data_IF_061679363528
#
_entry.id   IF_061679363528
#
_cell.length_a   1.000
_cell.length_b   1.000
_cell.length_c   1.000
_cell.angle_alpha   90.00
_cell.angle_beta   90.00
_cell.angle_gamma   90.00
#
_symmetry.space_group_name_H-M   'P 1'
#
loop_
_entity.id
_entity.type
_entity.pdbx_description
1 polymer ?
#
# COMPACT_ATOMS: atom_id res chain seq x y z
N UNK A 1 2.71 -17.41 5.26
CA UNK A 1 2.32 -17.04 6.93
C UNK A 1 1.93 -15.48 6.57
N UNK A 2 0.54 -15.19 6.57
CA UNK A 2 0.90 -13.47 6.53
C UNK A 2 0.63 -12.42 7.89
N UNK A 3 1.41 -11.36 8.21
CA UNK A 3 1.20 -10.77 9.60
C UNK A 3 0.50 -9.32 9.06
N UNK A 4 -0.51 -9.45 9.42
CA UNK A 4 -1.68 -8.07 9.59
C UNK A 4 -2.05 -7.22 10.32
N UNK A 5 -2.08 -6.26 10.36
CA UNK A 5 -1.77 -5.21 11.19
C UNK A 5 -3.24 -4.64 10.71
N UNK A 6 -4.06 -4.24 11.86
CA UNK A 6 -5.38 -3.18 11.44
C UNK A 6 -5.62 -2.10 10.93
N UNK A 7 -5.96 -1.97 9.65
CA UNK A 7 -5.18 -0.19 8.94
C UNK A 7 -6.37 0.50 9.64
N UNK A 8 -5.32 1.58 9.62
CA UNK A 8 -6.32 2.97 10.59
C UNK A 8 -7.39 3.82 10.11
N UNK A 9 -8.22 4.20 10.53
CA UNK A 9 -9.23 5.35 10.11
C UNK A 9 -9.98 4.48 8.93
N UNK A 10 -10.35 5.08 8.16
CA UNK A 10 -11.82 4.80 7.24
C UNK A 10 -10.99 3.27 5.94
N UNK A 11 -9.72 3.29 6.19
CA UNK A 11 -8.81 2.05 5.43
C UNK A 11 -9.77 0.87 6.03
N UNK A 12 -9.68 0.69 7.15
CA UNK A 12 -10.24 -0.56 7.95
C UNK A 12 -11.36 -1.21 7.35
N UNK A 13 -12.37 -0.12 6.42
CA UNK A 13 -13.67 -0.77 5.90
C UNK A 13 -13.28 -1.03 4.50
N UNK A 14 -11.77 -1.53 4.47
CA UNK A 14 -11.58 -1.87 3.14
C UNK A 14 -10.33 -2.43 2.78
N UNK A 15 -9.83 -2.71 4.22
CA UNK A 15 -8.83 -3.93 4.39
C UNK A 15 -8.52 -4.99 3.77
N UNK A 16 -9.57 -5.42 3.29
CA UNK A 16 -9.90 -7.23 3.55
C UNK A 16 -9.59 -6.97 1.50
N UNK A 17 -10.39 -5.81 0.74
CA UNK A 17 -10.07 -5.55 -0.78
C UNK A 17 -8.59 -5.01 -0.88
N UNK A 18 -8.31 -4.24 -0.07
CA UNK A 18 -6.89 -3.33 -0.33
C UNK A 18 -6.22 -4.97 -0.53
N UNK A 19 -6.16 -5.65 0.90
CA UNK A 19 -5.10 -7.01 0.98
C UNK A 19 -5.28 -7.81 -0.38
N UNK A 20 -6.69 -8.20 -0.91
CA UNK A 20 -7.15 -9.10 -1.85
C UNK A 20 -6.54 -8.38 -3.04
N UNK A 21 -6.45 -7.04 -3.57
CA UNK A 21 -5.81 -6.59 -4.40
C UNK A 21 -4.42 -6.92 -5.07
N UNK A 22 -3.47 -6.36 -3.69
CA UNK A 22 -2.27 -7.07 -3.88
C UNK A 22 -2.57 -8.62 -3.63
N UNK A 23 -2.82 -9.76 -3.22
CA UNK A 23 -2.42 -10.90 -3.45
C UNK A 23 -2.90 -11.86 -4.72
N UNK A 24 -3.85 -10.69 -5.39
CA UNK A 24 -4.49 -11.34 -6.72
C UNK A 24 -3.60 -10.98 -7.94
N UNK A 25 -2.44 -9.72 -7.63
CA UNK A 25 -1.96 -9.05 -8.71
C UNK A 25 -0.36 -9.70 -8.58
N UNK A 26 0.11 -10.14 -7.24
CA UNK A 26 1.11 -11.01 -6.81
C UNK A 26 1.51 -11.65 -6.13
N UNK A 27 1.07 -12.84 -6.13
CA UNK A 27 0.37 -14.29 -5.68
C UNK A 27 1.20 -15.02 -5.18
N UNK A 28 3.15 -14.84 -6.62
CA UNK A 28 4.15 -16.23 -5.53
C UNK A 28 5.08 -14.91 -5.53
N UNK A 29 5.22 -13.88 -5.10
CA UNK A 29 6.45 -12.92 -4.62
C UNK A 29 6.05 -12.22 -3.04
N UNK A 30 6.87 -12.53 -2.14
CA UNK A 30 7.05 -11.91 -1.00
C UNK A 30 7.56 -10.28 -1.05
N UNK A 31 6.43 -9.60 0.06
CA UNK A 31 6.04 -8.20 0.28
C UNK A 31 5.85 -7.86 1.67
N UNK A 32 6.30 -6.62 1.78
CA UNK A 32 5.55 -5.87 3.09
C UNK A 32 4.86 -4.21 2.46
N UNK A 33 3.79 -4.12 2.89
CA UNK A 33 3.08 -2.83 2.43
C UNK A 33 2.84 -2.36 3.41
N UNK A 34 3.18 -0.95 3.36
CA UNK A 34 3.09 0.42 4.62
C UNK A 34 2.34 1.51 4.06
N UNK A 35 1.62 2.05 4.98
CA UNK A 35 0.83 3.35 4.73
C UNK A 35 2.20 4.47 4.99
N UNK A 36 1.64 5.66 4.37
CA UNK A 36 2.22 6.77 4.20
C UNK A 36 1.44 8.16 4.25
N UNK A 37 1.68 9.13 4.64
CA UNK A 37 1.06 10.65 3.87
C UNK A 37 -0.12 10.73 4.79
N UNK A 38 -1.05 11.69 4.53
CA UNK A 38 -1.79 11.99 5.39
C UNK A 38 -2.92 10.80 6.37
N UNK A 39 -2.71 9.83 5.31
CA UNK A 39 -3.36 8.88 6.18
C UNK A 39 -2.94 8.48 7.24
N UNK A 40 -2.01 8.20 7.03
CA UNK A 40 -0.64 7.52 8.40
C UNK A 40 -0.55 8.67 8.99
N UNK A 41 -0.80 10.26 8.82
CA UNK A 41 -0.22 10.93 9.83
C UNK A 41 -2.08 11.07 10.68
N UNK A 42 -3.33 10.67 9.79
CA UNK A 42 -3.92 10.98 10.86
C UNK A 42 -4.70 12.38 10.67
N UNK A 43 -4.22 12.82 9.33
CA UNK A 43 -4.74 14.77 8.85
C UNK A 43 -5.38 14.23 7.27
N UNK A 44 -5.89 13.30 7.50
CA UNK A 44 -6.32 13.32 5.97
C UNK A 44 -7.90 13.78 5.33
N UNK A 45 -8.21 14.28 5.14
CA UNK A 45 -9.69 14.99 4.33
C UNK A 45 -10.27 13.66 3.58
N UNK A 46 -11.94 13.96 3.12
CA UNK A 46 -12.52 13.01 2.47
C UNK A 46 -12.14 13.13 1.07
N UNK A 47 -11.71 11.93 0.60
CA UNK A 47 -11.17 11.64 -0.58
C UNK A 47 -9.87 11.39 -0.32
N UNK A 48 -8.84 11.85 0.35
CA UNK A 48 -7.62 11.84 0.30
C UNK A 48 -6.99 10.47 -0.04
N UNK A 49 -6.19 10.53 -1.12
CA UNK A 49 -5.63 9.45 -1.79
C UNK A 49 -4.83 8.59 -0.61
N UNK A 50 -5.07 6.98 -0.74
CA UNK A 50 -4.22 5.98 -0.20
C UNK A 50 -3.03 5.69 -0.48
N UNK A 51 -2.01 6.76 0.09
CA UNK A 51 0.16 6.44 0.28
C UNK A 51 0.07 5.55 0.37
N UNK A 52 0.47 4.15 -0.56
CA UNK A 52 0.80 2.91 -0.22
C UNK A 52 2.56 2.68 -0.73
N UNK A 53 2.89 2.22 0.33
CA UNK A 53 4.57 1.85 -0.26
C UNK A 53 4.58 0.08 -0.28
N UNK A 54 5.34 -0.24 -1.70
CA UNK A 54 5.90 -1.79 -1.43
C UNK A 54 7.28 -2.18 -1.55
N UNK A 55 7.46 -3.13 -0.85
CA UNK A 55 8.78 -3.47 -0.40
C UNK A 55 9.28 -4.80 -0.53
N UNK A 56 9.81 -5.51 -1.79
CA UNK A 56 9.90 -6.68 -2.19
C UNK A 56 11.07 -6.79 -2.92
N UNK A 57 12.25 -7.64 -2.77
CA UNK A 57 13.46 -7.94 -3.84
C UNK A 57 12.93 -8.28 -5.38
N UNK A 58 11.87 -8.80 -5.08
CA UNK A 58 11.00 -9.80 -6.77
C UNK A 58 9.98 -8.50 -7.46
N UNK A 59 9.96 -7.55 -6.54
CA UNK A 59 8.52 -6.58 -7.05
C UNK A 59 9.40 -6.24 -7.94
N UNK A 60 8.66 -5.85 -9.59
CA UNK A 60 9.46 -5.06 -10.67
C UNK A 60 7.90 -4.21 -10.57
N UNK A 61 7.67 -3.19 -11.87
CA UNK A 61 7.10 -1.82 -12.49
C UNK A 61 5.89 -3.22 -12.83
N UNK A 62 5.72 -4.14 -13.61
CA UNK A 62 4.57 -4.96 -14.12
C UNK A 62 3.96 -5.51 -12.94
N UNK A 63 4.42 -5.34 -11.62
CA UNK A 63 3.87 -5.92 -10.42
C UNK A 63 2.85 -4.95 -10.29
N UNK A 64 3.15 -3.43 -9.91
CA UNK A 64 2.50 -2.32 -9.74
C UNK A 64 1.51 -2.27 -10.45
N UNK A 65 1.64 -2.60 -11.55
CA UNK A 65 0.68 -2.11 -12.77
C UNK A 65 -0.29 -3.25 -12.59
N UNK A 66 0.03 -4.29 -12.02
CA UNK A 66 -1.14 -5.50 -12.01
C UNK A 66 -2.18 -5.08 -10.52
N UNK A 67 -1.31 -4.35 -9.96
CA UNK A 67 -1.66 -3.92 -8.58
C UNK A 67 -3.13 -2.73 -8.94
N UNK A 68 -2.19 -1.85 -9.27
CA UNK A 68 -3.48 -0.63 -9.70
C UNK A 68 -4.23 -0.97 -10.58
N UNK A 69 -4.43 -2.29 -11.10
CA UNK A 69 -5.54 -2.48 -12.33
C UNK A 69 -6.39 -3.55 -11.46
N UNK A 70 -5.69 -4.29 -9.90
CA UNK A 70 -7.38 -4.78 -9.56
C UNK A 70 -7.90 -3.77 -8.92
N UNK A 71 -7.04 -2.70 -7.96
CA UNK A 71 -6.99 -1.48 -7.34
C UNK A 71 -8.35 -0.79 -8.14
N UNK A 72 -8.68 -0.91 -8.95
CA UNK A 72 -10.05 -0.72 -9.78
C UNK A 72 -10.94 -1.74 -10.49
N UNK A 73 -10.82 -2.80 -9.90
CA UNK A 73 -11.59 -3.35 -10.58
C UNK A 73 -12.86 -3.65 -8.85
N UNK A 74 -12.28 -3.38 -7.71
CA UNK A 74 -12.79 -3.32 -5.99
C UNK A 74 -13.92 -1.59 -6.13
N UNK A 75 -14.88 -1.60 -5.32
CA UNK A 75 -15.28 -0.77 -4.68
C UNK A 75 -14.30 0.16 -3.24
N UNK A 76 -13.46 0.50 -3.97
CA UNK A 76 -12.58 1.47 -3.07
C UNK A 76 -12.40 3.14 -3.45
N UNK A 77 -12.97 3.65 -2.49
CA UNK A 77 -13.82 5.32 -2.76
C UNK A 77 -12.19 5.91 -3.29
N UNK A 78 -10.97 5.79 -2.61
CA UNK A 78 -9.71 6.48 -2.94
C UNK A 78 -8.82 6.16 -3.59
N UNK A 79 -8.45 7.27 -4.23
CA UNK A 79 -7.07 6.66 -5.84
C UNK A 79 -5.91 6.14 -4.99
N UNK A 80 -5.02 5.19 -5.44
CA UNK A 80 -3.94 4.64 -4.84
C UNK A 80 -2.71 5.19 -5.54
N UNK A 81 -2.04 5.74 -4.45
CA UNK A 81 -0.83 5.76 -5.03
C UNK A 81 -0.02 5.25 -4.15
N UNK A 82 0.94 4.32 -5.43
CA UNK A 82 1.90 2.78 -5.29
C UNK A 82 2.84 3.45 -5.50
N UNK A 83 4.14 3.18 -4.41
CA UNK A 83 5.56 3.55 -4.47
C UNK A 83 6.08 2.27 -4.29
N UNK A 84 7.02 1.94 -4.95
CA UNK A 84 8.16 0.78 -5.11
C UNK A 84 9.50 1.45 -3.83
N UNK A 85 9.38 0.84 -2.65
CA UNK A 85 10.40 1.50 -2.25
C UNK A 85 12.07 1.57 -2.45
N UNK A 86 12.17 0.28 -3.48
CA UNK A 86 13.31 0.80 -4.40
C UNK A 86 13.64 2.25 -5.49
N UNK A 87 12.54 2.27 -5.59
CA UNK A 87 12.59 3.46 -6.45
C UNK A 87 12.02 4.62 -6.36
N UNK A 88 12.50 4.93 -4.79
CA UNK A 88 12.08 6.27 -4.17
C UNK A 88 13.13 7.39 -4.23
N UNK A 89 13.43 8.54 -3.97
CA UNK A 89 14.66 9.53 -4.05
C UNK A 89 14.59 9.61 -2.53
N UNK A 90 15.61 10.54 -2.46
CA UNK A 90 16.01 10.33 -0.86
C UNK A 90 14.59 11.28 0.08
N UNK A 91 14.11 12.57 -0.72
CA UNK A 91 13.55 13.26 0.20
C UNK A 91 12.23 12.40 0.31
N UNK A 92 11.51 11.50 -0.43
CA UNK A 92 10.41 10.53 -0.53
C UNK A 92 10.75 9.95 0.65
N UNK A 93 11.94 9.20 0.46
CA UNK A 93 12.15 8.17 1.81
C UNK A 93 12.06 8.80 3.36
N UNK A 94 12.83 10.30 2.90
CA UNK A 94 12.82 10.59 4.27
C UNK A 94 11.74 10.79 5.71
N UNK A 95 10.42 11.28 3.98
CA UNK A 95 9.38 11.63 4.63
C UNK A 95 8.43 10.14 4.77
N UNK A 96 8.61 9.23 3.91
CA UNK A 96 8.03 8.11 4.52
C UNK A 96 8.74 7.12 5.79
N UNK A 97 9.90 7.47 6.15
CA UNK A 97 10.33 6.94 7.28
C UNK A 97 10.13 7.75 8.95
N UNK A 98 9.36 8.71 8.63
CA UNK A 98 8.97 9.29 9.13
C UNK A 98 7.52 9.11 9.82
N UNK A 99 6.77 8.29 8.49
CA UNK A 99 5.04 8.28 8.58
C UNK A 99 5.10 7.84 8.65
N UNK A 100 5.24 6.09 8.26
CA UNK A 100 4.78 5.08 7.50
C UNK A 100 4.65 4.35 9.23
N UNK A 101 3.59 3.32 8.80
CA UNK A 101 2.60 2.69 9.10
C UNK A 101 2.60 1.08 8.57
N UNK A 102 3.36 -0.12 9.02
CA UNK A 102 3.16 -0.90 8.65
C UNK A 102 1.37 -1.66 8.34
N UNK A 103 1.31 -2.52 7.44
CA UNK A 103 0.01 -2.79 7.16
C UNK A 103 0.06 -4.09 6.92
N UNK A 104 0.69 -4.89 6.25
CA UNK A 104 0.88 -6.35 6.45
C UNK A 104 2.62 -7.01 5.60
N UNK A 105 2.54 -8.15 6.02
CA UNK A 105 3.96 -8.77 5.04
C UNK A 105 3.07 -10.29 4.83
N UNK A 106 3.47 -10.40 3.15
CA UNK A 106 3.16 -11.43 2.79
C UNK A 106 4.21 -12.73 2.85
N UNK A 107 3.72 -13.80 2.68
CA UNK A 107 5.10 -14.46 2.52
C UNK A 107 4.85 -15.22 1.43
#
# INVERSE_FOLDING_TARGET
>A
MTTLTKFPGTLAHYQDQIIDAFSRAVPNKAFSVYLFGSRARGDEQEGSDADLAISGTEIDRFDLSLIREQWEYFTIPMMLDLVDLKDINSALCEQFEKEKVPLWTSN
#
